data_IF_059114989136
#
_entry.id   IF_059114989136
#
_cell.length_a   1.000
_cell.length_b   1.000
_cell.length_c   1.000
_cell.angle_alpha   90.00
_cell.angle_beta   90.00
_cell.angle_gamma   90.00
#
_symmetry.space_group_name_H-M   'P 1'
#
loop_
_entity.id
_entity.type
_entity.pdbx_description
1 polymer ?
#
# COMPACT_ATOMS: atom_id res chain seq x y z
N UNK A 1 24.94 -7.92 4.56
CA UNK A 1 25.23 -8.05 6.03
C UNK A 1 23.75 -8.64 7.03
N UNK A 2 24.22 -9.57 7.34
CA UNK A 2 23.36 -10.30 8.26
C UNK A 2 22.25 -9.19 8.77
N UNK A 3 21.23 -9.96 9.01
CA UNK A 3 20.02 -8.95 9.21
C UNK A 3 19.39 -9.48 10.83
N UNK A 4 18.75 -8.72 11.59
CA UNK A 4 18.36 -9.25 12.91
C UNK A 4 16.42 -9.82 12.70
N UNK A 5 16.56 -11.09 12.63
CA UNK A 5 15.35 -11.53 12.86
C UNK A 5 14.75 -11.57 14.21
N UNK A 6 13.49 -11.65 14.85
CA UNK A 6 13.17 -12.03 15.85
C UNK A 6 11.81 -13.25 16.07
N UNK A 7 11.52 -14.72 15.96
CA UNK A 7 11.18 -15.45 15.97
C UNK A 7 10.31 -15.31 17.31
N UNK A 8 8.70 -15.87 17.47
CA UNK A 8 8.09 -15.45 18.50
C UNK A 8 7.07 -16.70 18.46
N UNK A 9 7.29 -18.07 19.23
CA UNK A 9 6.20 -19.32 19.27
C UNK A 9 6.60 -19.85 20.17
N UNK A 10 5.35 -20.57 21.29
CA UNK A 10 5.45 -21.10 22.35
C UNK A 10 5.85 -22.17 22.16
N UNK A 11 6.02 -22.93 20.83
CA UNK A 11 6.79 -24.37 20.51
C UNK A 11 7.91 -24.10 20.26
N UNK A 12 8.83 -24.49 21.29
CA UNK A 12 10.26 -24.27 21.13
C UNK A 12 11.07 -24.98 19.90
N UNK A 13 10.30 -26.65 19.15
CA UNK A 13 10.57 -27.19 18.18
C UNK A 13 10.38 -26.16 16.91
N UNK A 14 9.48 -25.22 16.97
CA UNK A 14 9.13 -24.03 16.03
C UNK A 14 10.21 -23.22 15.97
N UNK A 15 10.76 -22.70 16.85
CA UNK A 15 11.53 -21.88 16.96
C UNK A 15 12.75 -22.50 16.57
N UNK A 16 13.27 -23.40 17.00
CA UNK A 16 14.39 -24.22 16.59
C UNK A 16 14.72 -24.68 15.02
N UNK A 17 13.23 -24.85 14.54
CA UNK A 17 13.50 -25.12 13.21
C UNK A 17 13.78 -24.05 11.92
N UNK A 18 13.40 -23.00 12.53
CA UNK A 18 13.44 -21.48 12.20
C UNK A 18 15.11 -21.23 11.93
N UNK A 19 15.25 -21.07 13.05
CA UNK A 19 16.59 -20.98 13.63
C UNK A 19 17.75 -21.19 12.82
N UNK A 20 17.28 -23.45 12.46
CA UNK A 20 18.29 -23.98 11.44
C UNK A 20 18.17 -23.58 9.97
N UNK A 21 16.91 -22.85 9.70
CA UNK A 21 16.86 -22.31 8.69
C UNK A 21 17.94 -20.84 8.28
N UNK A 22 17.66 -19.71 8.93
CA UNK A 22 18.14 -18.61 9.24
C UNK A 22 19.27 -18.25 9.59
N UNK A 23 19.98 -18.83 10.58
CA UNK A 23 21.28 -19.12 10.95
C UNK A 23 22.53 -19.30 9.91
N UNK A 24 22.05 -20.37 8.94
CA UNK A 24 23.53 -20.62 7.78
C UNK A 24 23.19 -19.45 7.06
N UNK A 25 22.13 -18.33 6.49
CA UNK A 25 22.23 -17.41 5.96
C UNK A 25 23.06 -16.08 6.34
N UNK A 26 23.26 -16.41 6.90
CA UNK A 26 24.16 -15.17 8.15
C UNK A 26 23.46 -14.03 8.74
N UNK A 27 22.25 -14.58 9.02
CA UNK A 27 21.20 -13.35 9.84
C UNK A 27 21.49 -14.21 11.44
N UNK A 28 21.11 -13.16 12.29
CA UNK A 28 21.34 -12.61 13.81
C UNK A 28 19.90 -13.50 14.09
N UNK A 29 19.62 -14.50 14.77
CA UNK A 29 18.29 -14.44 15.51
C UNK A 29 17.90 -15.17 16.22
N UNK A 30 17.20 -14.13 17.01
CA UNK A 30 16.44 -13.98 18.34
C UNK A 30 15.40 -14.68 18.21
N UNK A 31 15.03 -15.13 19.75
CA UNK A 31 13.90 -16.67 19.80
C UNK A 31 13.12 -16.13 21.42
N UNK A 32 12.13 -16.13 21.16
CA UNK A 32 11.20 -15.93 22.75
C UNK A 32 9.88 -17.11 22.86
N UNK A 33 9.76 -17.30 23.71
CA UNK A 33 8.71 -18.21 24.08
C UNK A 33 7.10 -17.71 24.00
N UNK A 34 7.44 -16.71 24.73
CA UNK A 34 5.99 -15.34 24.38
C UNK A 34 5.31 -14.26 23.92
N UNK A 35 4.75 -13.35 24.02
CA UNK A 35 4.77 -12.35 23.24
C UNK A 35 5.46 -11.20 24.06
N UNK A 36 5.53 -11.33 25.16
CA UNK A 36 5.91 -10.59 26.16
C UNK A 36 7.82 -10.67 26.22
N UNK A 37 8.18 -11.85 26.27
CA UNK A 37 9.57 -11.86 25.61
C UNK A 37 10.23 -11.76 25.13
N UNK A 38 8.99 -11.34 23.54
CA UNK A 38 9.43 -10.69 22.45
C UNK A 38 9.84 -9.40 22.36
N UNK A 39 8.88 -8.82 22.96
CA UNK A 39 8.77 -7.06 22.97
C UNK A 39 10.36 -6.79 23.84
N UNK A 40 10.31 -7.50 25.01
CA UNK A 40 11.47 -7.31 25.89
C UNK A 40 13.15 -7.28 24.59
N UNK A 41 13.16 -8.43 24.26
CA UNK A 41 14.05 -8.03 23.31
C UNK A 41 14.13 -6.94 22.16
N UNK A 42 12.56 -6.30 21.51
CA UNK A 42 12.33 -5.61 21.24
C UNK A 42 13.04 -4.19 21.27
N UNK A 43 13.01 -4.13 23.19
CA UNK A 43 13.25 -2.95 23.60
C UNK A 43 14.78 -3.12 23.54
N UNK A 44 15.89 -3.87 23.51
CA UNK A 44 16.80 -4.03 24.17
C UNK A 44 17.87 -3.97 22.60
N UNK A 45 17.32 -4.20 21.39
CA UNK A 45 18.26 -4.54 20.38
C UNK A 45 17.21 -3.90 19.30
N UNK A 46 17.84 -3.55 18.02
CA UNK A 46 17.11 -3.13 16.90
C UNK A 46 16.91 -4.25 16.24
N UNK A 47 15.65 -4.90 15.76
CA UNK A 47 15.29 -6.12 15.00
C UNK A 47 14.90 -5.72 13.70
N UNK A 48 15.08 -6.09 12.68
CA UNK A 48 14.58 -6.13 10.60
C UNK A 48 13.15 -7.05 10.80
N UNK A 49 13.16 -7.78 11.35
CA UNK A 49 12.30 -8.45 10.80
C UNK A 49 11.74 -9.45 12.35
N UNK A 50 10.09 -9.64 12.60
CA UNK A 50 9.59 -10.23 13.09
C UNK A 50 9.09 -11.02 12.56
N UNK A 51 8.63 -13.03 13.24
CA UNK A 51 8.02 -13.37 12.60
C UNK A 51 6.90 -14.38 13.91
N UNK A 52 5.79 -14.11 14.10
CA UNK A 52 5.14 -14.85 15.03
C UNK A 52 4.74 -15.85 15.17
N UNK A 53 4.19 -16.57 15.74
CA UNK A 53 2.95 -17.39 15.97
C UNK A 53 1.65 -16.52 16.17
N UNK A 54 0.69 -17.21 15.37
CA UNK A 54 -0.68 -16.72 15.91
C UNK A 54 -0.81 -16.98 17.08
N UNK A 55 -0.97 -18.17 17.37
CA UNK A 55 -1.75 -18.17 18.70
C UNK A 55 -0.84 -19.21 19.98
N UNK A 56 -0.44 -17.54 20.94
CA UNK A 56 -0.02 -18.26 22.19
C UNK A 56 -0.33 -17.93 23.20
N UNK A 57 0.13 -18.48 23.94
CA UNK A 57 -0.66 -18.21 25.64
C UNK A 57 -0.58 -16.92 25.83
N UNK A 58 -1.73 -16.43 26.57
CA UNK A 58 -2.01 -14.71 26.81
C UNK A 58 -2.10 -13.86 25.87
N UNK A 59 -0.85 -12.97 25.49
CA UNK A 59 -1.11 -12.15 24.00
C UNK A 59 -0.74 -13.10 22.82
N UNK A 60 -1.50 -12.95 22.05
CA UNK A 60 -2.01 -13.51 20.54
C UNK A 60 -1.06 -13.07 19.77
N UNK A 61 -0.68 -13.61 18.32
CA UNK A 61 0.32 -12.89 17.48
C UNK A 61 -0.28 -11.90 17.24
N UNK A 62 -1.28 -11.80 16.86
CA UNK A 62 -1.60 -10.62 16.50
C UNK A 62 -1.88 -9.57 16.86
N UNK A 63 -2.17 -9.59 18.37
CA UNK A 63 -2.12 -8.34 19.20
C UNK A 63 -0.23 -7.81 19.90
N UNK A 64 0.46 -8.92 19.51
CA UNK A 64 1.50 -8.66 19.59
C UNK A 64 2.33 -7.88 18.78
N UNK A 65 1.65 -8.57 17.36
CA UNK A 65 2.47 -7.72 16.17
C UNK A 65 1.72 -6.29 15.71
N UNK A 66 0.39 -6.05 16.25
CA UNK A 66 0.20 -4.64 16.75
C UNK A 66 0.78 -3.37 17.77
N UNK A 67 1.08 -4.36 18.69
CA UNK A 67 2.11 -3.65 19.51
C UNK A 67 3.91 -2.94 18.91
N UNK A 68 3.97 -4.18 18.15
CA UNK A 68 5.30 -4.14 17.43
C UNK A 68 4.92 -3.18 16.45
N UNK A 69 4.05 -3.07 15.80
CA UNK A 69 3.53 -2.09 14.52
C UNK A 69 3.45 -0.47 15.55
N UNK A 70 2.75 -0.89 16.29
CA UNK A 70 2.84 1.00 17.30
C UNK A 70 4.31 1.28 17.72
N UNK A 71 5.02 0.38 18.13
CA UNK A 71 6.51 0.95 18.91
C UNK A 71 7.59 0.56 17.98
N UNK A 72 7.53 0.08 16.82
CA UNK A 72 8.75 -0.23 16.30
C UNK A 72 7.76 -0.07 14.66
N UNK A 73 7.50 1.05 14.11
CA UNK A 73 6.44 0.86 12.97
C UNK A 73 7.69 0.32 11.28
N UNK A 74 9.07 0.46 11.59
CA UNK A 74 9.50 0.63 10.52
C UNK A 74 9.61 -1.46 10.88
N UNK A 75 10.18 -2.02 11.84
CA UNK A 75 9.73 -3.25 11.97
C UNK A 75 9.22 -4.14 11.28
N UNK A 76 9.84 -5.26 10.16
CA UNK A 76 8.38 -6.17 8.81
C UNK A 76 8.81 -7.11 10.01
N UNK A 77 7.25 -7.44 9.45
CA UNK A 77 6.03 -8.29 10.68
C UNK A 77 5.63 -9.44 9.89
N UNK A 78 5.45 -10.68 10.15
CA UNK A 78 5.36 -11.23 9.74
C UNK A 78 4.88 -12.42 10.32
N UNK A 79 3.25 -13.13 10.21
CA UNK A 79 2.29 -14.20 10.54
C UNK A 79 2.34 -15.59 10.27
N UNK A 80 3.27 -16.68 10.98
CA UNK A 80 2.88 -17.82 11.30
C UNK A 80 1.42 -18.59 11.39
N UNK A 81 1.24 -18.96 10.95
CA UNK A 81 -0.44 -19.80 10.89
C UNK A 81 -0.81 -21.00 10.40
N UNK A 82 -1.23 -21.93 11.29
CA UNK A 82 -2.03 -23.18 10.40
C UNK A 82 -3.46 -23.24 9.87
N UNK A 83 -3.55 -24.21 9.12
CA UNK A 83 -4.83 -24.24 7.98
C UNK A 83 -6.16 -23.63 8.79
N UNK A 84 -6.62 -23.39 9.84
CA UNK A 84 -7.60 -23.45 10.22
C UNK A 84 -7.98 -21.91 10.98
N UNK A 85 -6.99 -21.19 11.14
CA UNK A 85 -6.56 -19.58 11.45
C UNK A 85 -6.65 -18.63 10.31
N UNK A 86 -7.61 -18.85 9.14
CA UNK A 86 -7.40 -18.39 7.83
C UNK A 86 -8.16 -16.89 8.23
N UNK A 87 -9.67 -16.66 9.54
CA UNK A 87 -10.06 -15.34 9.60
C UNK A 87 -9.20 -14.53 10.42
N UNK A 88 -8.12 -14.93 11.36
CA UNK A 88 -7.66 -13.85 12.48
C UNK A 88 -6.47 -13.52 11.00
N UNK A 89 -5.75 -14.59 10.42
CA UNK A 89 -4.56 -14.11 9.59
C UNK A 89 -5.08 -13.31 8.89
N UNK A 90 -5.78 -13.06 8.12
CA UNK A 90 -6.68 -12.25 7.35
C UNK A 90 -7.24 -10.20 7.82
N UNK A 91 -7.46 -10.84 9.07
CA UNK A 91 -7.37 -9.79 10.75
C UNK A 91 -6.18 -8.97 10.02
N UNK A 92 -5.17 -9.60 10.77
CA UNK A 92 -3.65 -9.41 10.56
C UNK A 92 -3.27 -8.61 8.92
N UNK A 93 -3.31 -9.40 8.17
CA UNK A 93 -3.07 -8.50 6.75
C UNK A 93 -3.89 -7.28 6.05
N UNK A 94 -5.19 -7.26 7.13
CA UNK A 94 -6.14 -5.99 6.83
C UNK A 94 -6.08 -4.76 7.62
N UNK A 95 -5.21 -4.91 8.76
CA UNK A 95 -5.04 -4.33 9.58
C UNK A 95 -3.73 -4.01 9.27
N UNK A 96 -2.86 -4.44 8.57
CA UNK A 96 -1.32 -4.56 8.51
C UNK A 96 -0.08 -4.52 9.63
N UNK A 97 -0.68 -5.10 10.43
CA UNK A 97 -0.27 -5.72 11.78
C UNK A 97 0.92 -6.82 11.59
N UNK A 98 0.69 -7.35 10.32
CA UNK A 98 1.36 -7.82 9.39
C UNK A 98 1.54 -8.02 8.24
N UNK A 99 2.98 -7.98 7.72
CA UNK A 99 2.87 -7.52 5.90
C UNK A 99 2.55 -9.13 4.78
N UNK A 100 3.18 -10.36 5.88
CA UNK A 100 2.94 -11.25 5.01
C UNK A 100 2.38 -12.46 6.52
N UNK A 101 1.76 -13.61 5.14
CA UNK A 101 1.53 -14.96 6.98
C UNK A 101 2.17 -15.88 5.71
N UNK A 102 2.94 -16.98 6.65
CA UNK A 102 3.39 -18.51 6.53
C UNK A 102 2.49 -19.47 7.14
N UNK A 103 2.17 -20.78 6.61
CA UNK A 103 1.55 -21.26 6.71
C UNK A 103 2.13 -22.16 7.44
N UNK A 104 1.53 -23.13 8.21
CA UNK A 104 2.33 -24.12 9.28
C UNK A 104 1.75 -25.60 8.21
N UNK A 105 2.10 -26.40 7.69
CA UNK A 105 3.94 -26.56 7.46
C UNK A 105 4.07 -25.83 6.06
N UNK A 106 5.40 -25.01 5.82
CA UNK A 106 6.13 -24.34 5.21
C UNK A 106 6.90 -25.13 4.58
N UNK A 107 7.18 -24.97 2.92
CA UNK A 107 8.42 -25.19 2.55
C UNK A 107 9.45 -24.25 2.99
N UNK A 108 10.75 -24.99 2.75
CA UNK A 108 12.18 -23.92 3.59
C UNK A 108 12.19 -22.84 2.49
N UNK A 109 12.31 -23.67 1.15
CA UNK A 109 13.08 -22.76 0.05
C UNK A 109 12.01 -21.39 -0.33
N UNK A 110 10.46 -21.30 -0.89
CA UNK A 110 9.75 -20.32 -0.66
C UNK A 110 9.78 -19.93 1.14
N UNK A 111 9.54 -20.21 2.00
CA UNK A 111 9.83 -19.37 3.51
C UNK A 111 10.55 -18.54 3.35
N UNK A 112 12.26 -18.89 2.82
CA UNK A 112 13.72 -18.25 2.51
C UNK A 112 13.69 -17.18 1.90
N UNK A 113 12.98 -17.18 0.70
CA UNK A 113 12.52 -16.62 -0.56
C UNK A 113 12.03 -14.88 -0.05
N UNK A 114 10.68 -15.87 0.61
CA UNK A 114 9.65 -14.38 0.80
C UNK A 114 10.73 -13.55 2.33
N UNK A 115 10.93 -14.23 3.31
CA UNK A 115 11.67 -13.55 4.25
C UNK A 115 12.44 -12.22 3.64
N UNK A 116 13.09 -12.92 2.51
CA UNK A 116 14.49 -12.46 1.93
C UNK A 116 13.56 -10.81 1.17
N UNK A 117 12.84 -11.08 0.80
CA UNK A 117 11.93 -9.99 0.13
C UNK A 117 11.57 -8.88 1.21
N UNK A 118 10.80 -9.62 2.33
CA UNK A 118 10.37 -8.40 3.16
C UNK A 118 11.55 -7.91 4.07
N UNK A 119 12.85 -8.32 3.89
CA UNK A 119 14.42 -7.54 4.27
C UNK A 119 14.64 -6.66 3.60
N UNK A 120 14.46 -7.38 2.21
CA UNK A 120 14.92 -6.10 1.26
C UNK A 120 13.88 -5.15 0.97
N UNK A 121 12.64 -4.64 1.23
CA UNK A 121 11.95 -4.00 1.79
C UNK A 121 12.26 -3.08 2.68
N UNK A 122 12.69 -3.17 3.50
CA UNK A 122 12.70 -3.41 5.14
C UNK A 122 13.96 -2.10 4.92
N UNK A 123 15.00 -2.80 4.50
CA UNK A 123 16.28 -2.24 4.09
C UNK A 123 16.28 -0.43 2.96
N UNK A 124 15.16 -0.84 2.19
CA UNK A 124 14.60 0.12 1.36
C UNK A 124 14.15 1.70 1.79
N UNK A 125 13.49 1.28 3.20
CA UNK A 125 12.70 1.91 4.14
C UNK A 125 13.58 2.66 4.83
N UNK A 126 14.98 1.83 5.09
CA UNK A 126 15.85 2.56 6.12
C UNK A 126 16.89 3.54 5.35
N UNK A 127 16.90 3.96 4.08
CA UNK A 127 17.59 4.51 3.55
C UNK A 127 18.07 5.81 4.09
N UNK A 128 19.17 6.57 4.25
CA UNK A 128 19.28 7.58 4.53
C UNK A 128 18.26 9.36 4.27
N UNK A 129 18.12 9.38 2.75
CA UNK A 129 18.17 10.09 2.37
C UNK A 129 16.15 10.27 2.69
N UNK A 130 15.27 8.79 2.95
CA UNK A 130 14.06 9.03 2.98
C UNK A 130 13.74 8.98 4.21
N UNK A 131 14.46 8.72 5.56
CA UNK A 131 14.38 9.05 6.69
C UNK A 131 15.00 10.67 6.92
N UNK A 132 15.34 11.46 6.17
CA UNK A 132 15.94 12.93 6.34
C UNK A 132 14.45 13.30 5.52
N UNK A 133 13.53 12.95 4.55
CA UNK A 133 12.73 13.60 4.18
C UNK A 133 11.69 13.72 5.46
N UNK A 134 11.69 12.57 6.06
CA UNK A 134 10.32 12.41 7.34
C UNK A 134 10.57 13.19 7.98
N UNK A 135 12.13 13.05 8.65
CA UNK A 135 12.26 13.79 9.87
C UNK A 135 12.12 15.30 9.66
N UNK A 136 12.62 15.90 8.44
CA UNK A 136 12.50 17.75 8.12
C UNK A 136 11.15 17.61 7.58
N UNK A 137 10.03 16.99 7.73
CA UNK A 137 8.75 17.01 7.50
C UNK A 137 8.22 17.43 8.99
N UNK A 138 7.85 19.00 9.03
CA UNK A 138 6.98 19.36 10.26
C UNK A 138 6.16 19.02 11.02
N UNK A 139 5.76 18.60 10.77
CA UNK A 139 4.44 17.43 11.24
C UNK A 139 4.50 16.08 10.64
N UNK A 140 4.77 14.91 10.83
CA UNK A 140 4.65 13.16 10.81
C UNK A 140 3.52 13.61 10.20
N UNK A 141 3.28 12.88 8.64
CA UNK A 141 1.96 12.87 8.21
C UNK A 141 1.17 11.70 9.10
N UNK A 142 0.67 12.38 9.74
CA UNK A 142 -0.29 11.42 10.33
C UNK A 142 -1.73 10.44 9.93
N UNK A 143 -2.11 9.63 9.74
CA UNK A 143 -3.58 9.08 8.91
C UNK A 143 -4.12 10.05 9.55
N UNK A 144 -5.38 10.43 8.50
CA UNK A 144 -5.97 11.16 8.32
C UNK A 144 -7.37 10.82 9.67
N UNK A 145 -7.59 11.85 10.18
CA UNK A 145 -8.74 11.37 11.44
C UNK A 145 -9.86 10.99 11.11
N UNK A 146 -10.07 11.35 9.80
CA UNK A 146 -11.81 10.69 9.14
C UNK A 146 -11.79 9.44 9.19
N UNK A 147 -10.40 8.61 8.71
CA UNK A 147 -10.27 7.68 8.41
C UNK A 147 -9.64 6.66 9.66
N UNK A 148 -9.32 7.19 10.27
CA UNK A 148 -9.03 6.35 11.48
C UNK A 148 -9.97 6.45 12.25
N UNK A 149 -10.96 7.07 12.48
CA UNK A 149 -12.18 7.16 12.57
C UNK A 149 -12.87 6.21 12.08
N UNK A 150 -13.62 6.14 11.17
CA UNK A 150 -14.05 4.83 10.32
C UNK A 150 -13.70 3.82 10.38
N UNK A 151 -12.14 3.53 10.25
CA UNK A 151 -11.61 1.95 10.31
C UNK A 151 -11.51 1.57 11.27
N UNK A 152 -12.03 2.52 12.89
CA UNK A 152 -12.37 2.09 14.07
C UNK A 152 -13.79 1.65 14.36
N UNK A 153 -14.42 2.27 13.89
CA UNK A 153 -15.96 2.04 14.01
C UNK A 153 -16.12 1.11 12.98
N UNK A 154 -15.57 0.62 11.78
CA UNK A 154 -15.73 -0.72 11.29
C UNK A 154 -15.09 -1.72 12.07
N UNK A 155 -14.59 -1.92 12.63
CA UNK A 155 -13.37 -2.84 13.67
C UNK A 155 -14.76 -3.37 14.68
N UNK A 156 -15.20 -1.79 15.42
CA UNK A 156 -16.39 -2.30 16.42
C UNK A 156 -17.86 -2.87 15.74
N UNK A 157 -17.39 -3.09 14.81
CA UNK A 157 -18.56 -3.52 14.24
C UNK A 157 -20.27 -2.46 14.51
N UNK A 158 -20.26 -1.79 14.13
CA UNK A 158 -21.26 -0.77 14.37
C UNK A 158 -21.98 -0.06 13.38
N UNK A 159 -23.20 -0.12 13.73
CA UNK A 159 -24.17 -0.15 12.21
C UNK A 159 -24.14 1.05 11.14
N UNK A 160 -24.19 0.66 9.93
CA UNK A 160 -24.25 1.51 8.91
C UNK A 160 -25.07 3.37 8.92
N UNK A 161 -25.26 3.06 10.00
CA UNK A 161 -25.96 4.44 10.10
C UNK A 161 -24.94 5.19 10.71
N UNK A 162 -24.80 4.40 11.81
CA UNK A 162 -22.98 5.17 12.57
C UNK A 162 -22.39 6.11 11.81
N UNK A 163 -21.64 4.72 10.92
CA UNK A 163 -20.63 4.69 9.95
C UNK A 163 -21.41 5.86 8.75
N UNK A 164 -22.25 6.28 8.44
CA UNK A 164 -22.47 7.02 7.55
C UNK A 164 -22.82 8.67 8.23
N UNK A 165 -23.32 8.76 9.62
CA UNK A 165 -23.09 10.18 9.88
C UNK A 165 -22.02 10.62 10.21
N UNK A 166 -20.93 9.78 9.92
CA UNK A 166 -19.48 10.28 10.36
C UNK A 166 -19.07 10.79 9.30
N UNK A 167 -19.02 10.17 7.84
CA UNK A 167 -18.99 10.27 6.47
C UNK A 167 -19.66 11.89 6.05
N UNK A 168 -20.92 11.65 6.76
CA UNK A 168 -21.67 12.70 6.21
C UNK A 168 -21.61 13.90 6.92
N UNK A 169 -20.50 14.06 8.21
CA UNK A 169 -19.83 14.84 9.39
C UNK A 169 -19.04 15.62 8.46
N UNK A 170 -18.19 15.36 7.62
CA UNK A 170 -17.31 16.01 6.33
C UNK A 170 -18.10 16.27 5.01
N UNK A 171 -18.72 17.46 4.31
CA UNK A 171 -19.22 17.60 3.43
C UNK A 171 -19.38 17.51 2.24
N UNK A 172 -17.77 17.29 2.06
CA UNK A 172 -16.90 17.52 0.87
C UNK A 172 -16.96 15.99 0.36
N UNK A 173 -16.41 15.71 1.65
CA UNK A 173 -15.85 14.13 1.56
C UNK A 173 -17.43 13.05 0.65
N UNK A 174 -18.16 13.52 1.79
CA UNK A 174 -19.99 13.14 1.36
C UNK A 174 -20.51 13.60 -0.48
N UNK A 175 -20.02 14.86 -0.68
CA UNK A 175 -20.51 14.73 -1.89
C UNK A 175 -19.08 14.36 -2.94
N UNK A 176 -18.35 13.82 -2.84
CA UNK A 176 -17.15 13.37 -3.25
C UNK A 176 -17.63 11.52 -3.34
N UNK A 177 -17.67 11.31 -2.08
CA UNK A 177 -18.39 9.96 -2.43
C UNK A 177 -19.59 9.53 -3.06
N UNK A 178 -20.63 10.11 -2.78
CA UNK A 178 -22.12 10.36 -3.59
C UNK A 178 -21.57 10.96 -5.36
N UNK A 179 -20.33 11.61 -5.84
CA UNK A 179 -20.18 11.57 -7.07
C UNK A 179 -19.77 10.43 -7.99
N UNK A 180 -18.60 9.83 -6.91
CA UNK A 180 -17.87 8.55 -7.24
C UNK A 180 -19.14 7.16 -7.48
N UNK A 181 -20.05 7.50 -6.35
CA UNK A 181 -21.22 6.27 -6.52
C UNK A 181 -22.22 6.71 -7.13
N UNK A 182 -22.03 7.88 -7.54
CA UNK A 182 -23.33 8.23 -9.10
C UNK A 182 -22.68 8.05 -10.54
N UNK A 183 -21.08 7.74 -10.19
CA UNK A 183 -20.16 7.83 -11.70
C UNK A 183 -20.79 6.37 -12.39
N UNK A 184 -20.55 6.17 -14.08
CA UNK A 184 -20.72 5.38 -15.14
C UNK A 184 -20.18 4.05 -14.22
N UNK A 185 -19.31 3.86 -13.40
CA UNK A 185 -18.75 2.24 -12.47
C UNK A 185 -19.66 1.88 -12.16
N UNK A 186 -20.24 2.61 -11.03
CA UNK A 186 -21.02 2.39 -10.20
C UNK A 186 -22.37 2.01 -10.69
N UNK A 187 -22.62 2.87 -12.06
CA UNK A 187 -24.42 2.80 -12.00
C UNK A 187 -25.25 3.50 -11.06
N UNK A 188 -25.61 3.87 -10.18
CA UNK A 188 -26.25 4.30 -9.30
C UNK A 188 -26.75 5.72 -9.56
N UNK A 189 -27.84 5.94 -8.96
CA UNK A 189 -28.64 7.08 -8.97
C UNK A 189 -28.96 7.36 -7.24
N UNK A 190 -28.23 7.60 -6.32
CA UNK A 190 -28.56 8.40 -5.13
C UNK A 190 -27.81 9.64 -4.57
N UNK A 191 -28.87 10.05 -3.51
CA UNK A 191 -28.63 11.40 -3.03
C UNK A 191 -28.03 10.72 -1.14
N UNK A 192 -28.46 9.19 -1.05
CA UNK A 192 -28.09 8.58 0.47
C UNK A 192 -26.22 8.09 0.44
N UNK A 193 -25.55 8.93 1.20
CA UNK A 193 -24.48 8.50 1.59
C UNK A 193 -24.48 6.85 2.49
N UNK A 194 -25.84 6.40 3.09
CA UNK A 194 -25.54 5.52 3.56
C UNK A 194 -25.74 4.06 2.58
N UNK A 195 -26.93 4.71 1.34
CA UNK A 195 -27.07 3.50 0.23
C UNK A 195 -25.45 3.68 -0.59
N UNK A 196 -25.29 4.46 -0.37
CA UNK A 196 -23.92 4.56 -1.50
C UNK A 196 -22.92 3.28 -0.96
N UNK A 197 -22.44 4.11 0.76
CA UNK A 197 -22.09 2.43 1.90
C UNK A 197 -22.45 1.29 1.24
N UNK A 198 -23.87 0.76 1.44
CA UNK A 198 -24.23 -0.40 0.71
C UNK A 198 -24.12 -0.65 -0.38
N UNK A 199 -24.16 -0.58 -1.19
CA UNK A 199 -23.71 -0.40 -2.74
C UNK A 199 -21.82 -0.42 -2.86
N UNK A 200 -21.28 0.42 -2.31
CA UNK A 200 -19.75 0.05 -2.98
C UNK A 200 -18.96 -1.03 -1.97
N UNK A 201 -20.00 -0.70 -0.32
CA UNK A 201 -18.90 -2.06 0.51
C UNK A 201 -17.77 -1.00 1.38
N UNK A 202 -17.66 -1.22 2.56
CA UNK A 202 -17.06 -1.21 3.49
C UNK A 202 -15.84 -0.34 3.36
N UNK A 203 -14.81 -1.74 2.29
CA UNK A 203 -13.56 -1.36 1.76
C UNK A 203 -13.25 -0.23 0.74
N UNK A 204 -14.40 0.10 -0.14
CA UNK A 204 -14.28 1.29 -1.14
C UNK A 204 -14.71 2.38 -0.21
N UNK A 205 -15.35 2.81 0.59
CA UNK A 205 -15.84 3.62 1.18
C UNK A 205 -14.35 3.99 1.83
N UNK A 206 -13.55 3.14 2.80
CA UNK A 206 -12.27 3.34 3.10
C UNK A 206 -11.31 3.87 2.64
N UNK A 207 -11.06 3.24 1.31
CA UNK A 207 -10.31 3.92 0.21
C UNK A 207 -10.56 5.54 -0.44
N UNK A 208 -11.92 5.79 -0.62
CA UNK A 208 -12.81 7.02 -1.13
C UNK A 208 -12.24 8.24 0.32
N UNK A 209 -12.56 7.70 1.29
CA UNK A 209 -12.47 8.09 2.17
C UNK A 209 -10.62 8.87 2.85
N UNK A 210 -9.90 8.09 2.25
CA UNK A 210 -8.54 7.85 3.36
C UNK A 210 -7.91 8.70 1.65
N UNK A 211 -8.03 8.67 0.37
CA UNK A 211 -7.60 8.95 -0.59
C UNK A 211 -8.49 10.62 -0.74
N UNK A 212 -9.67 11.11 -0.43
CA UNK A 212 -9.92 12.54 -0.18
C UNK A 212 -9.30 13.62 1.16
N UNK A 213 -8.79 12.50 2.34
CA UNK A 213 -8.77 13.34 3.31
C UNK A 213 -6.97 13.30 3.16
N UNK A 214 -6.37 12.31 2.03
CA UNK A 214 -4.80 12.86 2.15
C UNK A 214 -4.65 13.90 0.66
N UNK A 215 -5.67 14.54 -0.38
CA UNK A 215 -5.70 15.40 -1.23
C UNK A 215 -6.46 16.54 -0.34
N UNK A 216 -6.73 16.79 0.38
CA UNK A 216 -7.54 17.73 1.65
C UNK A 216 -6.06 18.29 2.01
N UNK A 217 -5.11 17.76 2.10
CA UNK A 217 -3.61 18.54 2.31
C UNK A 217 -3.03 19.40 1.05
N UNK A 218 -3.92 19.48 0.41
CA UNK A 218 -3.72 20.22 -1.19
C UNK A 218 -4.00 21.52 -1.23
N UNK A 219 -5.27 21.75 -0.25
CA UNK A 219 -6.30 22.86 -0.36
C UNK A 219 -5.18 24.03 -0.14
N UNK A 220 -5.26 24.98 -0.73
CA UNK A 220 -4.29 26.18 -1.00
C UNK A 220 -3.38 26.17 -1.01
N UNK A 221 -2.94 25.16 -1.78
CA UNK A 221 -1.21 24.95 -2.44
C UNK A 221 -1.43 25.57 -4.23
N UNK A 222 -0.75 26.80 -3.87
CA UNK A 222 -0.47 26.97 -5.76
C UNK A 222 0.61 27.28 -6.02
N UNK A 223 0.80 25.82 -6.94
CA UNK A 223 2.17 25.86 -7.66
C UNK A 223 2.51 24.05 -7.88
N UNK A 224 3.15 24.37 -8.77
CA UNK A 224 3.62 22.71 -8.89
C UNK A 224 3.10 22.34 -10.51
N UNK A 225 1.93 22.57 -10.85
CA UNK A 225 1.83 22.47 -12.38
C UNK A 225 0.58 21.06 -12.28
N UNK A 226 0.52 20.99 -11.09
CA UNK A 226 -0.79 19.27 -10.37
C UNK A 226 -1.96 20.47 -10.00
N UNK A 227 -3.44 20.38 -9.87
CA UNK A 227 -4.06 20.74 -9.25
C UNK A 227 -4.52 19.46 -8.84
N UNK A 228 -5.42 19.37 -7.41
CA UNK A 228 -6.06 18.35 -6.48
C UNK A 228 -6.68 17.62 -7.50
N UNK A 229 -7.82 18.06 -8.54
CA UNK A 229 -8.67 17.74 -9.18
C UNK A 229 -8.04 16.69 -10.12
N UNK A 230 -6.71 17.01 -10.90
CA UNK A 230 -5.87 16.16 -11.75
C UNK A 230 -5.26 15.22 -10.83
N UNK A 231 -4.85 15.08 -9.80
CA UNK A 231 -4.49 13.72 -8.74
C UNK A 231 -5.25 13.01 -8.52
N UNK A 232 -6.61 13.36 -8.56
CA UNK A 232 -7.94 12.40 -7.80
C UNK A 232 -7.87 12.32 -9.12
N UNK A 233 -8.66 12.72 -10.03
CA UNK A 233 -8.68 12.10 -11.10
C UNK A 233 -8.13 11.12 -12.04
N UNK A 234 -6.85 11.24 -11.65
CA UNK A 234 -5.67 9.99 -11.97
C UNK A 234 -5.80 9.40 -11.04
N UNK A 235 -5.48 8.89 -9.92
CA UNK A 235 -5.72 8.02 -8.94
C UNK A 235 -6.83 7.36 -9.11
N UNK A 236 -7.88 7.66 -9.18
CA UNK A 236 -9.60 7.05 -9.08
C UNK A 236 -9.31 6.68 -10.61
N UNK A 237 -9.16 6.99 -11.76
CA UNK A 237 -8.98 6.04 -12.95
C UNK A 237 -7.75 5.04 -13.25
N UNK A 238 -6.74 5.37 -12.49
CA UNK A 238 -5.79 3.87 -12.07
C UNK A 238 -6.48 2.89 -11.29
N UNK A 239 -6.96 3.18 -10.75
CA UNK A 239 -7.73 2.24 -9.32
C UNK A 239 -8.98 1.10 -10.02
N UNK A 240 -9.82 1.93 -11.02
CA UNK A 240 -10.84 1.02 -12.01
C UNK A 240 -10.12 0.79 -12.98
N UNK A 241 -8.91 1.21 -13.62
CA UNK A 241 -8.30 0.58 -14.64
C UNK A 241 -7.76 -0.78 -14.46
N UNK A 242 -6.94 -0.90 -13.24
CA UNK A 242 -6.59 -1.82 -12.23
C UNK A 242 -7.39 -2.82 -12.02
N UNK A 243 -9.15 -3.06 -11.28
CA UNK A 243 -10.01 -3.44 -11.35
C UNK A 243 -10.77 -4.11 -12.77
N UNK A 244 -10.68 -3.79 -13.62
CA UNK A 244 -10.86 -4.25 -14.53
C UNK A 244 -10.17 -4.88 -15.37
N UNK A 245 -8.20 -4.74 -14.70
CA UNK A 245 -7.49 -5.83 -15.51
C UNK A 245 -7.87 -6.94 -14.51
N UNK A 246 -7.97 -6.57 -12.96
CA UNK A 246 -8.20 -7.85 -12.43
C UNK A 246 -9.45 -8.97 -12.95
N UNK A 247 -10.61 -7.94 -13.30
CA UNK A 247 -11.79 -9.09 -13.72
C UNK A 247 -11.14 -9.56 -14.98
N UNK A 248 -11.40 -8.35 -15.47
CA UNK A 248 -11.43 -9.56 -17.77
C UNK A 248 -10.15 -10.41 -17.63
N UNK A 249 -9.00 -9.75 -17.39
CA UNK A 249 -7.59 -10.51 -17.73
C UNK A 249 -7.35 -11.45 -16.62
N UNK A 250 -7.14 -11.11 -15.14
CA UNK A 250 -6.97 -12.15 -14.01
C UNK A 250 -8.04 -13.00 -13.74
N UNK A 251 -9.60 -12.65 -14.45
CA UNK A 251 -11.05 -13.63 -14.18
C UNK A 251 -11.18 -13.47 -12.75
N UNK A 252 -10.80 -12.48 -11.67
CA UNK A 252 -10.94 -12.41 -10.35
C UNK A 252 -11.30 -11.39 -9.96
N UNK A 253 -11.73 -10.57 -8.88
CA UNK A 253 -11.95 -9.87 -7.93
C UNK A 253 -10.82 -9.76 -7.37
N UNK A 254 -10.27 -7.96 -7.13
CA UNK A 254 -9.55 -7.60 -6.13
C UNK A 254 -10.16 -7.77 -4.63
N UNK A 255 -8.94 -8.65 -3.95
CA UNK A 255 -8.82 -8.86 -2.35
C UNK A 255 -9.33 -7.84 -1.48
N UNK A 256 -10.17 -7.53 -0.68
CA UNK A 256 -10.24 -6.31 0.33
C UNK A 256 -8.50 -5.46 0.55
N UNK A 257 -7.88 -6.20 0.98
CA UNK A 257 -6.61 -5.92 0.88
C UNK A 257 -5.39 -5.57 -0.13
N UNK A 258 -6.27 -5.34 -1.39
CA UNK A 258 -5.68 -5.06 -2.34
C UNK A 258 -6.26 -3.98 -3.28
N UNK A 259 -7.61 -3.53 -3.13
CA UNK A 259 -8.86 -2.85 -4.07
C UNK A 259 -8.51 -1.09 -3.85
N UNK A 260 -7.49 -0.89 -2.71
CA UNK A 260 -7.28 0.61 -3.04
C UNK A 260 -5.64 0.89 -3.44
N UNK A 261 -4.45 -0.50 -4.19
CA UNK A 261 -3.74 -0.13 -4.77
C UNK A 261 -3.38 1.22 -5.83
N UNK A 262 -4.60 0.86 -6.89
CA UNK A 262 -4.72 2.02 -7.11
C UNK A 262 -4.56 3.63 -7.13
N UNK A 263 -5.16 3.76 -6.42
CA UNK A 263 -5.82 4.88 -5.92
C UNK A 263 -4.82 5.14 -4.89
N UNK A 264 -3.94 5.14 -4.55
CA UNK A 264 -2.75 4.90 -3.42
C UNK A 264 -1.40 4.89 -4.31
N UNK A 265 -1.00 4.47 -5.64
CA UNK A 265 -0.24 4.20 -5.84
C UNK A 265 0.69 5.96 -6.00
N UNK A 266 0.67 6.81 -6.12
CA UNK A 266 0.87 8.09 -6.54
C UNK A 266 0.86 8.98 -5.16
N UNK A 267 0.37 8.39 -4.05
CA UNK A 267 0.72 9.50 -2.48
C UNK A 267 1.66 9.97 -2.39
N UNK A 268 2.49 9.43 -2.60
CA UNK A 268 4.26 10.21 -2.23
C UNK A 268 4.48 11.60 -3.11
N UNK A 269 3.53 11.55 -4.57
CA UNK A 269 3.56 12.98 -5.01
C UNK A 269 2.76 13.62 -3.90
N UNK A 270 1.70 13.64 -3.79
CA UNK A 270 1.29 14.45 -2.81
C UNK A 270 2.10 15.33 -1.92
N UNK A 271 2.50 14.28 -1.10
CA UNK A 271 3.33 14.80 0.40
C UNK A 271 4.52 15.58 -0.75
N UNK A 272 5.15 15.49 -1.27
CA UNK A 272 6.35 15.93 -2.08
C UNK A 272 5.94 17.31 -2.77
N UNK A 273 4.86 17.60 -3.28
CA UNK A 273 4.38 18.88 -3.35
C UNK A 273 3.95 19.57 -2.29
N UNK A 274 3.21 19.24 -1.39
CA UNK A 274 3.13 19.66 -0.27
C UNK A 274 3.93 20.36 0.29
N UNK A 275 5.35 19.51 0.81
CA UNK A 275 6.22 19.50 2.04
C UNK A 275 7.62 20.39 1.03
N UNK A 276 7.90 19.92 -0.35
CA UNK A 276 8.97 20.32 -0.89
C UNK A 276 8.80 20.85 -2.21
N UNK A 277 7.49 21.72 -2.27
CA UNK A 277 7.13 22.83 -3.35
C UNK A 277 8.06 23.51 -4.35
N UNK A 278 9.02 23.71 -3.47
CA UNK A 278 10.31 24.64 -4.65
C UNK A 278 10.91 23.67 -5.46
N UNK A 279 11.68 22.88 -4.50
CA UNK A 279 12.27 21.80 -5.95
C UNK A 279 11.24 20.97 -6.38
N UNK A 280 10.17 20.70 -6.23
CA UNK A 280 9.18 19.80 -7.05
C UNK A 280 8.72 20.66 -8.32
N UNK A 281 8.82 22.35 -8.46
CA UNK A 281 8.52 23.04 -9.17
C UNK A 281 9.67 23.13 -10.35
N UNK A 282 10.71 22.67 -9.69
CA UNK A 282 12.28 22.22 -10.41
C UNK A 282 11.67 20.93 -11.56
N UNK A 283 11.14 19.96 -10.14
CA UNK A 283 11.20 18.41 -11.22
C UNK A 283 10.09 18.52 -12.19
N UNK A 284 9.07 19.77 -11.55
CA UNK A 284 7.77 19.81 -13.27
C UNK A 284 8.25 20.21 -14.31
N UNK A 285 9.18 21.70 -14.39
CA UNK A 285 10.19 22.21 -15.61
C UNK A 285 10.90 21.07 -15.96
N UNK A 286 11.74 20.26 -15.63
CA UNK A 286 12.39 19.37 -16.04
C UNK A 286 11.85 18.18 -16.95
N UNK A 287 10.68 17.76 -16.57
CA UNK A 287 10.15 16.40 -17.60
C UNK A 287 9.57 17.72 -18.74
N UNK A 288 8.96 18.83 -18.25
CA UNK A 288 8.73 19.88 -19.98
C UNK A 288 9.04 20.17 -20.64
N UNK A 289 10.83 19.92 -20.18
CA UNK A 289 11.56 20.64 -21.13
C UNK A 289 12.41 19.40 -21.20
N UNK A 290 12.38 18.13 -21.07
CA UNK A 290 12.91 17.04 -22.04
C UNK A 290 12.32 16.17 -21.96
N UNK A 291 11.82 15.62 -23.40
CA UNK A 291 10.74 14.44 -23.84
C UNK A 291 10.87 13.17 -23.25
N UNK A 292 12.12 12.46 -23.08
CA UNK A 292 12.82 11.73 -22.30
C UNK A 292 12.41 11.56 -20.88
N UNK A 293 12.45 12.56 -20.10
CA UNK A 293 12.95 12.55 -18.59
C UNK A 293 11.61 12.17 -18.10
N UNK A 294 11.13 10.93 -17.31
CA UNK A 294 9.97 10.63 -16.37
C UNK A 294 9.97 11.62 -15.21
N UNK A 295 9.06 11.85 -14.14
CA UNK A 295 8.33 12.60 -12.73
C UNK A 295 9.86 12.03 -12.09
N UNK A 296 9.66 10.55 -12.22
CA UNK A 296 10.63 9.58 -11.14
C UNK A 296 12.05 10.26 -11.56
N UNK A 297 12.37 9.76 -12.73
CA UNK A 297 13.40 10.34 -12.89
C UNK A 297 14.57 11.53 -12.72
N UNK A 298 13.39 12.78 -12.83
CA UNK A 298 13.59 14.10 -12.20
C UNK A 298 13.38 14.52 -11.09
N UNK A 299 12.68 13.74 -9.87
CA UNK A 299 12.47 13.58 -8.80
C UNK A 299 14.02 13.07 -8.30
N UNK A 300 14.19 12.03 -8.71
CA UNK A 300 15.60 11.22 -8.30
C UNK A 300 16.77 12.42 -8.61
N UNK A 301 16.90 12.61 -9.59
CA UNK A 301 18.20 13.75 -9.99
C UNK A 301 17.90 15.02 -9.11
N UNK A 302 16.82 15.14 -9.01
CA UNK A 302 17.27 17.18 -8.19
C UNK A 302 16.50 16.82 -6.43
N UNK A 303 15.97 15.41 -6.23
CA UNK A 303 15.66 15.37 -4.70
C UNK A 303 16.55 14.61 -3.95
N UNK A 304 17.22 13.37 -4.78
CA UNK A 304 17.54 12.51 -4.43
C UNK A 304 16.86 11.46 -4.30
N UNK A 305 15.63 11.46 -4.21
CA UNK A 305 13.73 10.22 -3.63
C UNK A 305 12.89 10.72 -4.77
N UNK A 306 12.13 9.66 -4.66
CA UNK A 306 11.17 9.79 -6.08
C UNK A 306 9.80 9.55 -4.89
N UNK A 307 8.76 9.87 -5.45
CA UNK A 307 7.52 10.02 -4.81
C UNK A 307 6.84 8.22 -4.70
N UNK A 308 7.11 7.53 -5.54
CA UNK A 308 6.83 5.61 -5.69
C UNK A 308 7.72 5.51 -4.24
N UNK A 309 8.84 6.00 -3.52
CA UNK A 309 9.90 5.48 -2.33
C UNK A 309 9.03 6.45 -1.48
N UNK A 310 8.48 7.50 -1.44
CA UNK A 310 8.04 8.48 -0.60
C UNK A 310 6.59 7.47 -0.15
N UNK A 311 6.23 7.34 -1.20
CA UNK A 311 4.94 6.80 -0.81
C UNK A 311 4.45 5.32 -0.19
N UNK A 312 5.45 4.53 -0.76
CA UNK A 312 5.62 3.41 -0.01
C UNK A 312 6.31 3.39 1.31
N UNK A 313 7.30 4.65 1.89
CA UNK A 313 7.36 4.32 3.02
C UNK A 313 6.31 4.89 3.92
N UNK A 314 5.68 6.23 3.34
CA UNK A 314 4.02 6.48 4.10
C UNK A 314 3.22 5.89 4.19
N UNK A 315 2.69 4.93 2.92
CA UNK A 315 1.65 3.36 3.51
C UNK A 315 2.22 2.49 4.13
N UNK A 316 3.34 2.20 4.40
CA UNK A 316 4.16 1.35 6.01
C UNK A 316 4.23 2.17 6.86
N UNK A 317 4.63 2.93 6.48
CA UNK A 317 4.43 4.20 8.64
C UNK A 317 2.60 3.75 8.67
N UNK A 318 1.66 3.82 7.99
CA UNK A 318 0.24 3.98 8.32
C UNK A 318 -0.08 2.89 8.18
N UNK A 319 0.76 1.54 7.86
CA UNK A 319 0.08 0.12 8.47
C UNK A 319 -0.25 -0.40 7.21
N UNK A 320 -0.88 0.50 6.10
CA UNK A 320 -1.71 -0.20 5.24
C UNK A 320 -1.20 -1.84 4.89
N UNK A 321 -1.94 -2.32 3.93
CA UNK A 321 -1.44 -3.73 3.49
C UNK A 321 -0.54 -4.01 2.79
N UNK A 322 0.12 -4.80 3.04
CA UNK A 322 1.07 -4.81 2.06
C UNK A 322 1.20 -4.94 0.77
N UNK A 323 0.08 -5.26 -0.07
CA UNK A 323 0.02 -5.19 -1.72
C UNK A 323 0.02 -3.46 -2.06
N UNK A 324 -0.80 -3.30 -1.26
CA UNK A 324 -0.99 -1.61 -1.63
C UNK A 324 0.16 -0.66 -0.93
N UNK A 325 1.05 -1.07 -0.21
CA UNK A 325 2.31 -0.35 -0.14
C UNK A 325 3.39 -1.06 -1.09
N UNK A 326 3.42 -2.26 -2.07
CA UNK A 326 4.32 -2.83 -2.93
C UNK A 326 3.94 -2.04 -3.84
N UNK A 327 2.91 -1.52 -4.61
CA UNK A 327 1.87 -0.87 -5.59
C UNK A 327 2.37 0.56 -5.50
N UNK A 328 2.54 1.14 -4.25
CA UNK A 328 3.29 2.43 -4.21
C UNK A 328 4.73 2.55 -4.92
N UNK A 329 5.56 1.64 -3.55
CA UNK A 329 6.56 1.66 -4.03
C UNK A 329 7.31 0.98 -5.21
N UNK A 330 6.59 0.06 -6.02
CA UNK A 330 7.03 -0.26 -7.05
C UNK A 330 6.21 0.16 -8.56
N UNK A 331 5.45 0.61 -8.42
CA UNK A 331 4.54 0.88 -9.99
C UNK A 331 5.51 1.42 -10.81
N UNK A 332 6.21 1.81 -10.85
CA UNK A 332 7.44 2.27 -11.94
C UNK A 332 8.60 1.21 -11.97
N UNK A 333 8.87 0.20 -10.82
CA UNK A 333 9.91 -0.58 -11.24
C UNK A 333 8.77 -2.40 -11.17
N UNK A 334 7.99 -2.72 -11.62
CA UNK A 334 7.00 -3.88 -11.40
C UNK A 334 7.56 -4.79 -12.03
N UNK A 335 8.85 -4.90 -12.00
CA UNK A 335 9.80 -6.73 -11.65
C UNK A 335 10.71 -6.71 -10.73
N UNK A 336 10.74 -5.86 -9.94
CA UNK A 336 11.55 -5.39 -8.97
C UNK A 336 11.85 -7.27 -8.00
N UNK A 337 12.84 -7.22 -7.90
CA UNK A 337 12.95 -8.64 -6.96
C UNK A 337 12.04 -8.50 -5.83
N UNK A 338 11.96 -7.49 -4.95
CA UNK A 338 11.60 -7.47 -4.03
C UNK A 338 10.01 -7.75 -3.25
N UNK A 339 9.07 -7.66 -4.80
CA UNK A 339 7.67 -8.01 -4.70
C UNK A 339 7.42 -8.88 -4.64
N UNK A 340 6.37 -9.34 -3.60
CA UNK A 340 5.76 -10.67 -3.68
C UNK A 340 4.35 -10.28 -4.63
N UNK A 341 3.78 -9.61 -4.19
CA UNK A 341 2.11 -9.21 -4.71
C UNK A 341 2.50 -8.53 -6.22
N UNK A 342 2.80 -9.66 -7.10
CA UNK A 342 3.84 -9.58 -8.73
C UNK A 342 2.35 -8.75 -9.41
N UNK A 343 1.43 -9.62 -9.10
CA UNK A 343 0.23 -9.27 -10.00
C UNK A 343 -0.67 -7.64 -9.81
N UNK A 344 -0.99 -7.40 -8.29
CA UNK A 344 -1.07 -6.11 -8.05
C UNK A 344 0.00 -4.76 -8.55
N UNK A 345 0.99 -4.98 -8.22
CA UNK A 345 2.22 -4.00 -8.59
C UNK A 345 1.91 -3.89 -10.21
N UNK A 346 2.08 -5.16 -11.36
CA UNK A 346 2.00 -5.19 -12.78
C UNK A 346 0.77 -4.72 -13.21
N UNK A 347 -0.70 -4.76 -12.70
CA UNK A 347 -1.75 -4.13 -12.85
C UNK A 347 -1.53 -2.23 -12.44
N UNK A 348 -1.15 -2.30 -11.84
CA UNK A 348 -1.29 -0.63 -11.15
C UNK A 348 -0.31 -0.07 -12.05
N UNK A 349 0.84 -0.97 -12.25
CA UNK A 349 2.09 -0.06 -13.35
C UNK A 349 1.20 -0.01 -14.88
N UNK A 350 1.01 -0.98 -15.33
CA UNK A 350 -0.03 -1.07 -16.78
C UNK A 350 -1.00 -0.27 -16.55
N UNK A 351 -1.66 -0.23 -15.71
CA UNK A 351 -3.24 1.22 -15.29
C UNK A 351 -2.96 2.42 -15.30
N UNK A 352 -1.49 2.94 -14.88
CA UNK A 352 -1.05 4.14 -14.40
C UNK A 352 -0.71 4.58 -15.80
N UNK A 353 0.31 3.75 -16.95
CA UNK A 353 0.58 4.29 -18.23
C UNK A 353 -0.80 4.23 -18.95
N UNK A 354 -2.28 3.39 -18.77
CA UNK A 354 -3.30 3.72 -19.56
C UNK A 354 -4.00 4.94 -19.28
N UNK A 355 -4.11 5.34 -18.11
CA UNK A 355 -4.99 6.55 -17.24
C UNK A 355 -4.23 7.69 -18.05
N UNK A 356 -2.62 8.25 -17.90
CA UNK A 356 -2.28 8.39 -18.83
C UNK A 356 -2.63 9.19 -20.53
N UNK A 357 -2.32 7.56 -20.90
CA UNK A 357 -2.73 7.75 -22.14
C UNK A 357 -3.85 8.12 -22.69
N UNK A 358 -5.01 7.86 -22.03
CA UNK A 358 -6.25 8.17 -21.84
C UNK A 358 -6.31 9.64 -22.00
N UNK A 359 -5.98 10.38 -20.94
CA UNK A 359 -6.26 11.79 -20.89
C UNK A 359 -5.37 12.61 -22.23
N UNK A 360 -4.63 11.92 -22.96
CA UNK A 360 -3.45 12.11 -24.00
C UNK A 360 -2.34 12.82 -23.37
N UNK A 361 -2.20 12.43 -22.61
CA UNK A 361 -0.96 13.12 -21.62
C UNK A 361 0.23 13.21 -22.64
N UNK A 362 0.98 14.17 -22.66
CA UNK A 362 2.05 14.92 -23.16
C UNK A 362 3.44 14.08 -22.63
N UNK A 363 3.30 13.31 -21.73
CA UNK A 363 3.93 12.73 -20.35
C UNK A 363 3.48 11.45 -19.79
N UNK A 364 4.38 10.50 -20.18
CA UNK A 364 3.62 9.13 -20.12
C UNK A 364 4.81 8.18 -19.06
N UNK A 365 4.50 7.71 -18.17
CA UNK A 365 5.22 6.98 -17.55
C UNK A 365 5.93 5.92 -18.34
N UNK A 366 7.35 5.38 -17.91
CA UNK A 366 7.65 4.16 -19.10
C UNK A 366 6.89 3.39 -18.60
N UNK A 367 6.62 2.23 -19.64
CA UNK A 367 5.84 0.93 -19.80
C UNK A 367 7.29 -0.22 -20.01
N UNK A 368 6.61 -1.28 -18.96
CA UNK A 368 8.08 -2.26 -19.28
C UNK A 368 6.56 -3.85 -19.84
N UNK A 369 7.33 -4.10 -20.71
CA UNK A 369 6.68 -4.91 -21.96
C UNK A 369 6.34 -5.82 -21.08
N UNK A 370 7.17 -6.62 -20.05
CA UNK A 370 7.13 -7.75 -19.18
C UNK A 370 6.48 -7.30 -17.99
N UNK A 371 5.67 -6.29 -17.55
CA UNK A 371 4.75 -6.26 -16.84
C UNK A 371 3.36 -7.39 -17.32
N UNK A 372 3.11 -7.06 -18.70
CA UNK A 372 1.83 -7.50 -19.04
C UNK A 372 2.05 -9.64 -19.31
N UNK A 373 3.60 -10.00 -19.22
CA UNK A 373 3.20 -11.21 -18.54
C UNK A 373 3.20 -11.59 -17.16
N UNK A 374 3.42 -11.11 -16.57
CA UNK A 374 3.21 -10.92 -15.10
C UNK A 374 1.62 -11.31 -15.16
N UNK A 375 0.84 -10.63 -15.59
CA UNK A 375 -0.84 -10.84 -15.36
C UNK A 375 -1.28 -12.03 -16.79
N UNK A 376 -0.36 -12.31 -17.34
CA UNK A 376 -0.86 -13.84 -18.68
C UNK A 376 -0.99 -12.54 -19.70
N UNK A 377 -1.06 -11.81 -19.92
CA UNK A 377 -1.95 -11.14 -20.73
C UNK A 377 -0.71 -10.52 -22.34
N UNK A 378 -1.14 -9.93 -23.43
CA UNK A 378 -0.33 -8.84 -24.07
C UNK A 378 -0.62 -7.20 -24.29
N UNK A 379 0.07 -6.49 -24.38
CA UNK A 379 0.03 -5.33 -24.49
C UNK A 379 -1.45 -4.80 -25.57
N UNK A 380 -1.31 -5.83 -26.79
CA UNK A 380 -2.53 -5.63 -27.88
C UNK A 380 -3.95 -6.21 -26.89
N UNK A 381 -3.82 -6.83 -25.97
CA UNK A 381 -5.15 -6.93 -25.59
C UNK A 381 -5.68 -6.35 -24.26
N UNK A 382 -4.48 -4.97 -23.66
CA UNK A 382 -5.19 -4.24 -22.86
C UNK A 382 -5.23 -2.75 -24.02
N UNK A 383 -4.60 -2.53 -25.27
CA UNK A 383 -4.78 -1.81 -25.72
C UNK A 383 -6.61 -1.98 -26.41
N UNK A 384 -7.01 -3.26 -26.82
CA UNK A 384 -8.31 -3.40 -27.08
C UNK A 384 -9.25 -3.05 -25.87
N UNK A 385 -8.43 -3.80 -24.64
CA UNK A 385 -9.42 -3.48 -23.23
C UNK A 385 -9.79 -2.39 -22.97
N UNK A 386 -8.36 -1.66 -22.87
CA UNK A 386 -8.59 -0.15 -21.90
C UNK A 386 -8.62 0.88 -22.66
N UNK A 387 -8.45 0.66 -24.01
CA UNK A 387 -9.11 2.23 -25.09
C UNK A 387 -10.40 2.06 -25.29
N UNK A 388 -10.54 0.77 -25.50
CA UNK A 388 -11.84 0.83 -26.04
C UNK A 388 -12.81 2.00 -24.60
N UNK A 389 -12.74 1.41 -23.65
CA UNK A 389 -13.27 2.08 -22.13
C UNK A 389 -13.39 3.38 -21.83
N UNK A 390 -12.20 4.32 -22.71
CA UNK A 390 -11.70 5.64 -22.76
C UNK A 390 -13.13 6.47 -23.26
N UNK A 391 -13.98 5.80 -24.28
CA UNK A 391 -15.45 6.70 -24.73
C UNK A 391 -16.50 6.39 -23.83
N UNK A 392 -16.29 5.32 -22.81
CA UNK A 392 -17.72 5.08 -21.59
C UNK A 392 -16.87 6.46 -20.34
N UNK A 393 -15.78 6.52 -20.15
CA UNK A 393 -16.03 7.62 -19.26
C UNK A 393 -15.55 9.03 -19.36
N UNK A 394 -16.28 10.12 -20.25
CA UNK A 394 -16.47 10.72 -21.01
C UNK A 394 -17.71 11.15 -20.56
#
# INVERSE_FOLDING_TARGET
MGKTLLLVDDEANILKALQRIFLPLGHRVLTAETAEGGLELLAQEPVDLVISDMRMPGMNGHQFLKQVRSLYPITMRAILSGFSEGKDVMGCLRDGSARMYILKPWDNAVLVEEVEKLLQLGEMFSRRQLLEVFNNLKDLPTMPDLYGRLCALIEKDVSLEEIARVVEHDQAVAAKLLQVANSVYYSMSTGSVRQAIVYMGLTNLKTIVLGLSVLKQLDGLHGGGFSKDVLWEHADRVNKLTHQLFEKILKRQMKENEATAGLLHDIGRVLLIKDYAQPYAGVYRSVFQNKDATFRDSERSLMGISHDEVGGFLLNWWSLPHPIVEAAMFHHDPLNSAIIHKEVVAAVHIADYYAWKQKKSLILPKLHPEAFSVLGTTQECCDALLMETAEKFQ
#
